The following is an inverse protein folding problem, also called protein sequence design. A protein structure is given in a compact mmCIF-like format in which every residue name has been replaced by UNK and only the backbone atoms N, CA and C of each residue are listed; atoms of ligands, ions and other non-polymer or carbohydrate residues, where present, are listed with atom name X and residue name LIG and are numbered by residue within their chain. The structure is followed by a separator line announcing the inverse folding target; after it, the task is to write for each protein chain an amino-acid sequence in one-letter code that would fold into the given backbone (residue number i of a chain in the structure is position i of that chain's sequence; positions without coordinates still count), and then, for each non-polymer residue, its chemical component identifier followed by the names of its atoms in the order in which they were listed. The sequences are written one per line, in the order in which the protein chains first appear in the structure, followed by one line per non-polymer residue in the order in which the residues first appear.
data_IF_062591404083
#
_entry.id   IF_062591404083
#
_cell.length_a   1.000
_cell.length_b   1.000
_cell.length_c   1.000
_cell.angle_alpha   90.00
_cell.angle_beta   90.00
_cell.angle_gamma   90.00
#
_symmetry.space_group_name_H-M   'P 1'
#
loop_
_entity.id
_entity.type
_entity.pdbx_description
1 polymer ?
#
# COMPACT_ATOMS: atom_id res chain seq x y z
N UNK A 1 -11.62 -21.83 21.13
CA UNK A 1 -10.99 -20.80 21.16
C UNK A 1 -11.74 -19.19 20.70
N UNK A 2 -11.56 -18.21 21.92
CA UNK A 2 -11.95 -17.42 21.63
C UNK A 2 -11.29 -16.31 20.85
N UNK A 3 -11.34 -15.70 19.57
CA UNK A 3 -10.52 -15.09 18.48
C UNK A 3 -10.86 -13.47 19.05
N UNK A 4 -9.90 -13.26 19.85
CA UNK A 4 -9.70 -11.67 19.77
C UNK A 4 -9.66 -11.13 18.98
N UNK A 5 -10.69 -10.02 18.54
CA UNK A 5 -10.78 -8.86 17.05
C UNK A 5 -9.10 -8.31 17.68
N UNK A 6 -8.54 -8.08 16.84
CA UNK A 6 -7.26 -7.26 16.45
C UNK A 6 -7.99 -5.91 16.14
N UNK A 7 -7.33 -4.87 16.82
CA UNK A 7 -7.84 -3.31 15.99
C UNK A 7 -7.46 -3.09 15.06
N UNK A 8 -7.96 -2.29 14.13
CA UNK A 8 -8.35 -1.44 13.15
C UNK A 8 -6.26 -1.14 12.86
N UNK A 9 -6.15 -1.04 11.38
CA UNK A 9 -4.97 -0.52 11.03
C UNK A 9 -4.65 1.15 11.51
N UNK A 10 -4.16 1.32 12.02
CA UNK A 10 -3.97 2.99 12.04
C UNK A 10 -3.46 3.69 10.65
N UNK A 11 -3.15 4.72 10.36
CA UNK A 11 -2.51 5.79 9.05
C UNK A 11 -1.02 5.20 9.28
N UNK A 12 -0.48 5.62 10.64
CA UNK A 12 0.82 5.32 10.91
C UNK A 12 1.09 3.72 10.46
N UNK A 13 0.33 3.40 10.80
CA UNK A 13 0.63 1.26 10.52
C UNK A 13 0.83 1.19 8.61
N UNK A 14 0.06 2.47 8.25
CA UNK A 14 -0.38 1.88 6.70
C UNK A 14 0.88 2.44 5.91
N UNK A 15 0.93 3.76 6.66
CA UNK A 15 2.38 4.45 5.89
C UNK A 15 3.39 3.44 6.05
N UNK A 16 3.94 2.71 7.14
CA UNK A 16 4.92 2.28 7.42
C UNK A 16 5.02 0.95 6.45
N UNK A 17 3.77 0.40 6.49
CA UNK A 17 3.30 -0.80 5.04
C UNK A 17 4.00 -0.84 4.00
N UNK A 18 3.20 0.73 3.67
CA UNK A 18 3.38 1.02 2.45
C UNK A 18 5.42 1.46 1.97
N UNK A 19 6.04 1.77 2.89
CA UNK A 19 7.48 1.87 2.94
C UNK A 19 8.24 0.94 2.33
N UNK A 20 7.37 -0.60 3.51
CA UNK A 20 8.73 -0.95 3.70
C UNK A 20 7.64 -2.21 2.09
N UNK A 21 7.12 -2.29 2.07
CA UNK A 21 6.42 -3.24 0.93
C UNK A 21 7.27 -2.42 -0.47
N UNK A 22 7.61 -1.11 -0.53
CA UNK A 22 8.10 -0.47 -1.74
C UNK A 22 9.69 -1.15 -1.59
N UNK A 23 10.26 -0.81 -0.79
CA UNK A 23 11.57 -0.95 0.04
C UNK A 23 12.01 -2.34 -0.48
N UNK A 24 11.05 -3.70 -0.30
CA UNK A 24 11.29 -5.06 -0.14
C UNK A 24 10.65 -5.12 -2.05
N UNK A 25 9.78 -4.63 -2.24
CA UNK A 25 9.64 -4.92 -4.23
C UNK A 25 10.57 -4.23 -5.13
N UNK A 26 11.11 -3.05 -4.41
CA UNK A 26 12.29 -2.66 -5.34
C UNK A 26 13.80 -2.97 -5.00
N UNK A 27 13.99 -3.98 -4.21
CA UNK A 27 14.86 -4.64 -3.69
C UNK A 27 16.14 -5.56 -4.89
N UNK A 28 16.66 -5.39 -5.80
CA UNK A 28 17.38 -5.43 -6.87
C UNK A 28 18.54 -7.34 -6.34
N UNK A 29 19.22 -7.01 -5.42
CA UNK A 29 19.64 -8.25 -4.62
C UNK A 29 18.65 -9.48 -4.54
N UNK A 30 17.55 -9.16 -4.30
CA UNK A 30 16.45 -10.17 -4.04
C UNK A 30 15.31 -10.25 -4.80
N UNK A 31 15.29 -9.73 -5.61
CA UNK A 31 14.33 -9.98 -6.74
C UNK A 31 14.33 -11.10 -7.99
N UNK A 32 15.05 -11.86 -8.00
CA UNK A 32 15.34 -12.73 -8.89
C UNK A 32 14.48 -14.23 -8.15
N UNK A 33 13.84 -14.90 -9.14
CA UNK A 33 12.47 -16.27 -8.31
C UNK A 33 12.64 -15.91 -7.36
N UNK A 34 11.85 -15.09 -6.16
CA UNK A 34 11.58 -15.42 -4.86
C UNK A 34 9.89 -15.45 -5.19
N UNK A 35 9.68 -16.71 -4.47
CA UNK A 35 7.76 -16.79 -3.74
C UNK A 35 7.25 -15.90 -3.35
N UNK A 36 5.82 -15.76 -3.71
CA UNK A 36 5.00 -14.73 -2.61
C UNK A 36 4.92 -14.97 -1.77
N UNK A 37 5.10 -16.27 -0.96
CA UNK A 37 5.69 -16.33 0.51
C UNK A 37 6.47 -15.65 1.32
N UNK A 38 7.79 -16.09 0.36
CA UNK A 38 9.15 -15.22 1.53
C UNK A 38 8.54 -14.35 1.07
N UNK A 39 8.52 -13.35 -0.12
CA UNK A 39 8.37 -12.07 0.11
C UNK A 39 7.60 -11.15 0.66
N UNK A 40 6.53 -11.63 1.45
CA UNK A 40 5.75 -11.60 2.60
C UNK A 40 6.26 -11.84 3.53
N UNK A 41 7.10 -12.91 3.78
CA UNK A 41 7.95 -13.51 4.75
C UNK A 41 8.82 -11.89 5.16
N UNK A 42 9.97 -11.46 4.19
CA UNK A 42 10.46 -10.30 4.31
C UNK A 42 9.41 -9.04 5.11
N UNK A 43 8.42 -8.99 4.28
CA UNK A 43 8.19 -7.83 4.44
C UNK A 43 7.39 -7.48 6.03
N UNK A 44 6.93 -8.92 6.78
CA UNK A 44 6.45 -8.84 8.23
C UNK A 44 8.08 -8.87 8.78
N UNK A 45 8.94 -9.51 8.41
CA UNK A 45 10.39 -9.26 9.00
C UNK A 45 10.67 -7.64 9.19
N UNK A 46 10.80 -7.06 8.21
CA UNK A 46 11.07 -5.80 8.07
C UNK A 46 10.06 -4.61 8.81
N UNK A 47 8.58 -5.16 9.02
CA UNK A 47 7.59 -4.45 9.55
C UNK A 47 7.87 -4.63 10.87
N UNK A 48 8.26 -5.37 11.70
CA UNK A 48 8.23 -5.87 13.32
C UNK A 48 9.59 -5.40 13.77
N UNK A 49 10.26 -4.99 12.50
CA UNK A 49 11.33 -4.10 13.46
C UNK A 49 11.23 -2.69 13.67
N UNK A 50 10.07 -1.98 13.29
CA UNK A 50 9.61 -0.82 13.87
C UNK A 50 8.89 -0.57 15.20
N UNK A 51 9.18 -0.10 15.79
CA UNK A 51 8.44 0.69 17.35
C UNK A 51 6.83 0.77 17.04
N UNK A 52 6.65 1.45 15.89
CA UNK A 52 4.93 1.38 15.20
C UNK A 52 3.88 -0.08 15.19
N UNK A 53 5.37 -1.05 14.88
CA UNK A 53 4.67 -2.45 14.61
C UNK A 53 4.70 -2.73 16.46
N UNK A 54 4.88 -2.28 17.61
CA UNK A 54 5.29 -3.12 18.55
C UNK A 54 3.78 -3.08 19.30
N UNK A 55 3.12 -2.11 18.64
CA UNK A 55 1.67 -1.36 19.76
C UNK A 55 0.81 -2.51 19.49
N UNK A 56 0.78 -3.59 18.31
CA UNK A 56 -0.38 -4.68 18.44
C UNK A 56 0.81 -5.39 17.04
N UNK A 57 0.67 -6.76 17.37
CA UNK A 57 0.98 -7.69 16.53
C UNK A 57 0.27 -7.91 15.11
N UNK A 58 0.22 -7.99 13.97
CA UNK A 58 -0.02 -7.86 12.50
C UNK A 58 0.66 -9.84 12.26
N UNK A 59 -0.75 -10.50 11.75
CA UNK A 59 -0.17 -11.58 11.64
C UNK A 59 0.43 -11.66 9.49
N UNK A 60 1.32 -11.98 8.77
CA UNK A 60 1.20 -11.82 7.93
C UNK A 60 0.44 -11.81 6.82
N UNK A 61 -0.63 -12.27 6.77
CA UNK A 61 -2.04 -12.65 6.10
C UNK A 61 -3.15 -11.32 6.23
N UNK A 62 -2.78 -10.64 7.60
CA UNK A 62 -3.27 -9.25 7.95
C UNK A 62 -2.50 -8.23 7.06
N UNK A 63 -1.19 -8.43 7.09
CA UNK A 63 -0.14 -7.40 6.25
C UNK A 63 -0.87 -7.54 4.71
N UNK A 64 -0.89 -8.65 3.89
CA UNK A 64 -1.07 -9.32 3.04
C UNK A 64 -2.35 -8.60 2.79
N UNK A 65 -3.70 -8.49 3.46
CA UNK A 65 -5.03 -8.63 3.13
C UNK A 65 -5.27 -7.35 3.18
N UNK A 66 -4.39 -6.37 4.43
CA UNK A 66 -4.31 -5.19 4.28
C UNK A 66 -3.23 -3.96 3.19
N UNK A 67 -2.27 -4.69 2.67
CA UNK A 67 -1.54 -3.67 1.42
C UNK A 67 -2.73 -4.27 0.09
N UNK A 68 -3.11 -4.92 -0.08
CA UNK A 68 -3.88 -5.23 -1.06
C UNK A 68 -5.35 -4.26 -1.44
N UNK A 69 -5.58 -4.13 -0.04
CA UNK A 69 -6.83 -2.93 -0.21
C UNK A 69 -5.73 -1.30 -0.62
N UNK A 70 -5.40 -0.85 -0.10
CA UNK A 70 -4.15 -0.16 -0.35
C UNK A 70 -3.95 0.17 -1.94
N UNK A 71 -3.37 -0.97 -2.56
CA UNK A 71 -3.13 -1.00 -3.64
C UNK A 71 -3.93 -1.14 -4.66
N UNK A 72 -5.50 -1.46 -4.22
CA UNK A 72 -6.53 -1.42 -4.57
C UNK A 72 -7.28 0.02 -4.91
N UNK A 73 -7.19 0.71 -3.27
CA UNK A 73 -7.41 1.92 -3.79
C UNK A 73 -6.67 3.02 -4.55
N UNK A 74 -5.52 3.07 -4.52
CA UNK A 74 -4.34 3.68 -5.49
C UNK A 74 -4.36 3.10 -6.63
N UNK A 75 -4.93 1.95 -7.25
CA UNK A 75 -5.70 2.00 -8.55
C UNK A 75 -5.97 2.41 -9.36
N UNK A 76 -7.53 2.82 -8.13
CA UNK A 76 -8.92 3.41 -8.42
C UNK A 76 -8.18 4.74 -8.75
N UNK A 77 -7.53 5.20 -7.92
CA UNK A 77 -7.14 6.56 -7.91
C UNK A 77 -6.13 7.08 -9.58
N UNK A 78 -5.47 6.08 -9.69
CA UNK A 78 -4.96 5.83 -10.77
C UNK A 78 -5.57 5.78 -12.02
N UNK A 79 -6.90 5.16 -12.11
CA UNK A 79 -7.46 5.02 -12.90
C UNK A 79 -8.74 6.25 -13.41
N UNK A 80 -8.93 7.08 -12.53
CA UNK A 80 -9.64 8.37 -12.26
C UNK A 80 -8.40 9.39 -12.69
N UNK A 81 -7.05 9.37 -12.67
CA UNK A 81 -6.44 10.66 -12.98
C UNK A 81 -5.91 10.14 -15.04
N UNK A 82 -6.02 8.77 -15.03
CA UNK A 82 -5.40 8.55 -16.42
C UNK A 82 -7.10 9.13 -17.45
N UNK A 83 -8.02 9.28 -16.93
CA UNK A 83 -9.06 9.31 -17.41
C UNK A 83 -9.02 10.78 -17.43
N UNK A 84 -8.62 11.75 -16.85
CA UNK A 84 -8.39 12.96 -16.83
C UNK A 84 -7.30 13.24 -17.97
N UNK A 85 -6.24 13.09 -17.68
CA UNK A 85 -5.11 12.87 -18.73
C UNK A 85 -5.24 12.83 -19.87
N UNK A 86 -6.38 11.29 -20.53
CA UNK A 86 -6.48 11.03 -21.46
C UNK A 86 -7.71 12.28 -21.96
N UNK A 87 -8.33 13.02 -21.64
CA UNK A 87 -8.55 14.28 -22.11
C UNK A 87 -8.01 15.67 -22.82
N UNK A 88 -7.01 15.20 -22.51
CA UNK A 88 -5.79 15.90 -23.07
C UNK A 88 -6.15 17.81 -22.26
N UNK A 89 -5.90 17.50 -21.34
CA UNK A 89 -6.43 18.97 -20.33
C UNK A 89 -5.34 20.11 -20.60
N UNK A 90 -5.04 21.33 -21.92
CA UNK A 90 -4.42 21.81 -21.64
C UNK A 90 -3.32 22.63 -20.68
N UNK A 91 -2.26 22.47 -20.41
CA UNK A 91 -2.05 23.71 -19.50
C UNK A 91 -2.46 23.37 -18.18
N UNK A 92 -3.50 22.18 -17.87
CA UNK A 92 -2.90 21.75 -16.22
C UNK A 92 -2.07 21.18 -15.78
N UNK A 93 -1.48 22.16 -14.28
CA UNK A 93 -1.14 21.20 -13.37
C UNK A 93 -1.14 19.67 -13.06
N UNK A 94 -0.21 19.15 -12.32
CA UNK A 94 -0.56 17.99 -11.63
C UNK A 94 -1.40 18.02 -10.65
N UNK A 95 -1.75 19.42 -9.86
CA UNK A 95 -2.90 19.44 -8.81
C UNK A 95 -3.89 19.64 -9.73
N UNK A 96 -3.86 20.40 -10.31
CA UNK A 96 -5.17 20.11 -11.45
C UNK A 96 -6.40 19.05 -11.88
N UNK A 97 -5.00 18.19 -12.46
CA UNK A 97 -5.25 17.04 -12.62
C UNK A 97 -5.51 15.90 -11.29
N UNK A 98 -4.99 16.00 -10.31
CA UNK A 98 -5.04 15.34 -8.91
C UNK A 98 -6.27 16.05 -8.49
N UNK A 99 -7.10 17.16 -8.09
CA UNK A 99 -8.15 17.95 -7.18
C UNK A 99 -9.10 17.28 -8.78
N UNK A 100 -9.13 16.94 -9.77
CA UNK A 100 -10.06 16.50 -11.06
C UNK A 100 -10.24 14.99 -10.77
N UNK A 101 -9.61 14.38 -10.62
CA UNK A 101 -9.89 12.41 -10.42
C UNK A 101 -10.02 12.59 -9.18
N UNK A 102 -9.81 13.41 -8.09
CA UNK A 102 -10.94 13.06 -6.59
C UNK A 102 -11.82 13.25 -7.07
N UNK A 103 -12.38 14.61 -7.60
CA UNK A 103 -13.50 14.47 -7.66
C UNK A 103 -14.76 13.67 -8.54
N UNK A 104 -13.75 12.74 -9.23
CA UNK A 104 -14.16 11.26 -10.05
C UNK A 104 -14.17 9.86 -8.92
N UNK A 105 -13.36 10.21 -8.02
CA UNK A 105 -13.59 9.08 -6.94
C UNK A 105 -14.39 9.38 -5.79
N UNK A 106 -15.43 8.64 -6.09
CA UNK A 106 -17.10 8.35 -5.27
C UNK A 106 -17.14 7.06 -5.01
#
# INVERSE_FOLDING_TARGET
MTSKRTASYSVKEDILLCHVYLDVSQNPIIGINQSGDQFWGRVKTEYDKSTVACTQERPKRSLQTRMSTILTACSKLRGCINQIENKNPSGASQEDILNQANMLLT
#
